data_IF_188599745173
#
_entry.id   IF_188599745173
#
_cell.length_a   1.000
_cell.length_b   1.000
_cell.length_c   1.000
_cell.angle_alpha   90.00
_cell.angle_beta   90.00
_cell.angle_gamma   90.00
#
_symmetry.space_group_name_H-M   'P 1'
#
loop_
_entity.id
_entity.type
_entity.pdbx_description
1 polymer ?
#
# COMPACT_ATOMS: atom_id res chain seq x y z
N UNK A 1 -23.60 2.43 0.39
CA UNK A 1 -22.31 3.18 0.84
C UNK A 1 -21.34 3.88 -0.48
N UNK A 2 -20.98 4.83 -0.62
CA UNK A 2 -20.00 5.06 -1.52
C UNK A 2 -18.59 4.51 -1.34
N UNK A 3 -17.91 3.89 -2.73
CA UNK A 3 -17.35 3.15 -2.79
C UNK A 3 -15.96 3.35 -1.91
N UNK A 4 -15.46 4.14 -1.39
CA UNK A 4 -14.18 4.98 -1.07
C UNK A 4 -14.26 5.06 0.55
N UNK A 5 -15.92 4.79 1.30
CA UNK A 5 -16.13 4.18 2.53
C UNK A 5 -15.94 2.89 2.69
N UNK A 6 -16.18 2.09 1.56
CA UNK A 6 -15.87 0.71 1.90
C UNK A 6 -15.06 0.60 2.52
N UNK A 7 -13.85 0.82 1.46
CA UNK A 7 -12.35 0.88 1.19
C UNK A 7 -11.18 1.31 2.19
N UNK A 8 -11.90 2.72 3.14
CA UNK A 8 -11.63 2.78 3.95
C UNK A 8 -12.21 2.65 5.36
N UNK A 9 -13.53 1.46 6.02
CA UNK A 9 -13.74 0.82 6.53
C UNK A 9 -12.87 -0.67 6.45
N UNK A 10 -12.69 -1.22 5.09
CA UNK A 10 -12.00 -2.48 4.95
C UNK A 10 -10.44 -2.17 5.01
N UNK A 11 -9.94 -1.23 4.84
CA UNK A 11 -7.97 -0.84 5.20
C UNK A 11 -8.16 -0.88 6.69
N UNK A 12 -9.04 -0.03 7.56
CA UNK A 12 -9.24 -0.06 8.96
C UNK A 12 -9.29 -1.14 9.45
N UNK A 13 -10.29 -2.04 8.99
CA UNK A 13 -9.91 -3.49 9.81
C UNK A 13 -8.80 -4.13 9.24
N UNK A 14 -8.33 -3.86 8.34
CA UNK A 14 -7.12 -5.23 7.96
C UNK A 14 -6.31 -4.33 8.93
N UNK A 15 -5.63 -2.86 9.19
CA UNK A 15 -4.62 -1.90 10.23
C UNK A 15 -5.19 -2.51 11.50
N UNK A 16 -6.36 -2.84 11.87
CA UNK A 16 -6.69 -3.11 13.02
C UNK A 16 -6.30 -4.67 13.91
N UNK A 17 -6.43 -5.80 12.88
CA UNK A 17 -5.93 -7.15 12.76
C UNK A 17 -4.86 -6.87 12.64
N UNK A 18 -4.23 -6.11 11.69
CA UNK A 18 -2.64 -6.14 11.95
C UNK A 18 -1.95 -5.80 13.45
N UNK A 19 -2.28 -4.49 13.99
CA UNK A 19 -2.16 -4.34 15.55
C UNK A 19 -2.38 -5.48 16.58
N UNK A 20 -3.52 -6.06 16.24
CA UNK A 20 -4.01 -6.98 17.16
C UNK A 20 -3.03 -8.59 17.30
N UNK A 21 -2.68 -8.24 15.87
CA UNK A 21 -1.48 -9.84 15.58
C UNK A 21 -0.35 -9.73 15.73
N UNK A 22 0.46 -8.55 17.17
CA UNK A 22 1.49 -7.78 16.74
C UNK A 22 2.71 -9.34 17.69
N UNK A 23 1.84 -9.63 18.74
CA UNK A 23 1.90 -10.41 19.55
C UNK A 23 2.71 -11.71 19.35
N UNK A 24 1.76 -12.04 18.32
CA UNK A 24 1.28 -13.81 17.63
C UNK A 24 2.63 -13.87 16.78
N UNK A 25 2.18 -12.76 15.52
CA UNK A 25 3.02 -12.93 14.00
C UNK A 25 3.42 -11.65 13.75
N UNK A 26 4.69 -10.81 14.00
CA UNK A 26 4.99 -9.28 14.05
C UNK A 26 5.31 -9.64 12.50
N UNK A 27 5.71 -10.71 11.24
CA UNK A 27 5.48 -10.22 10.14
C UNK A 27 4.11 -10.26 9.28
N UNK A 28 3.43 -10.88 9.40
CA UNK A 28 2.01 -11.12 9.17
C UNK A 28 1.49 -9.59 9.31
N UNK A 29 1.86 -9.10 10.87
CA UNK A 29 1.09 -8.04 11.70
C UNK A 29 1.34 -6.61 10.48
N UNK A 30 2.80 -6.52 10.42
CA UNK A 30 3.90 -5.82 9.41
C UNK A 30 2.53 -6.02 8.13
N UNK A 31 2.55 -6.62 7.68
CA UNK A 31 2.28 -7.15 6.04
C UNK A 31 0.38 -6.14 6.58
N UNK A 32 0.31 -6.67 7.47
CA UNK A 32 -1.68 -6.32 7.47
C UNK A 32 -1.79 -4.67 7.62
N UNK A 33 -0.74 -4.48 8.47
CA UNK A 33 -0.80 -3.05 8.48
C UNK A 33 -0.23 -1.96 7.67
N UNK A 34 0.27 -2.36 6.85
CA UNK A 34 0.84 -1.54 5.43
C UNK A 34 -0.40 -1.86 4.23
N UNK A 35 -0.89 -2.98 3.97
CA UNK A 35 -1.84 -3.32 3.13
C UNK A 35 -3.03 -2.72 3.73
N UNK A 36 -3.54 -2.38 4.82
CA UNK A 36 -4.25 -1.71 5.47
C UNK A 36 -4.63 -0.11 4.99
N UNK A 37 -3.32 0.65 5.29
CA UNK A 37 -3.09 1.90 4.97
C UNK A 37 -2.86 2.04 3.60
N UNK A 38 -2.42 1.31 2.57
CA UNK A 38 -2.88 1.47 1.28
C UNK A 38 -4.63 1.25 0.43
N UNK A 39 -4.72 0.50 0.89
CA UNK A 39 -6.12 0.53 0.78
C UNK A 39 -6.77 1.84 1.50
N UNK A 40 -6.64 2.18 2.59
CA UNK A 40 -7.35 3.79 3.49
C UNK A 40 -6.91 4.39 2.42
N UNK A 41 -5.73 4.84 1.87
CA UNK A 41 -5.19 6.15 1.37
C UNK A 41 -6.30 5.68 0.00
N UNK A 42 -6.08 4.76 -0.57
CA UNK A 42 -7.05 4.34 -2.03
C UNK A 42 -8.60 5.25 -1.74
N UNK A 43 -9.32 4.54 -0.35
CA UNK A 43 -10.82 4.80 -0.37
C UNK A 43 -10.30 6.69 0.08
N UNK A 44 -9.95 7.41 0.95
CA UNK A 44 -9.90 8.72 0.96
C UNK A 44 -10.03 9.71 -0.30
N UNK A 45 -9.37 9.08 -1.51
CA UNK A 45 -8.84 10.01 -2.29
C UNK A 45 -10.07 9.48 -3.27
N UNK A 46 -10.83 8.18 -3.46
CA UNK A 46 -11.71 7.55 -4.47
C UNK A 46 -13.17 8.81 -3.58
N UNK A 47 -13.19 9.04 -2.22
CA UNK A 47 -13.96 9.53 -1.49
C UNK A 47 -14.08 11.19 -1.99
N UNK A 48 -12.88 11.35 -2.02
CA UNK A 48 -12.70 13.48 -2.79
C UNK A 48 -12.94 13.50 -4.20
N UNK A 49 -13.23 12.52 -4.79
CA UNK A 49 -13.58 12.23 -6.48
C UNK A 49 -12.32 12.70 -7.12
N UNK A 50 -10.98 12.66 -6.88
CA UNK A 50 -9.84 13.10 -7.78
C UNK A 50 -8.35 12.25 -6.73
N UNK A 51 -8.03 11.94 -7.50
CA UNK A 51 -6.35 11.50 -7.92
C UNK A 51 -5.31 12.51 -8.05
N UNK A 52 -5.25 13.52 -7.29
CA UNK A 52 -4.27 14.61 -7.25
C UNK A 52 -3.10 14.40 -6.79
N UNK A 53 -1.40 15.16 -6.83
CA UNK A 53 -0.35 15.19 -6.78
C UNK A 53 -0.32 14.07 -5.35
N UNK A 54 -0.93 14.79 -4.08
CA UNK A 54 -1.00 14.45 -2.60
C UNK A 54 -1.19 12.31 -3.12
N UNK A 55 -2.10 12.21 -3.46
CA UNK A 55 -2.53 10.61 -4.41
C UNK A 55 -1.28 9.84 -3.71
N UNK A 56 -0.58 10.44 -5.41
CA UNK A 56 0.16 9.44 -5.74
C UNK A 56 1.68 9.57 -4.97
N UNK A 57 1.76 10.95 -4.63
CA UNK A 57 2.92 11.00 -3.57
C UNK A 57 2.60 9.80 -2.02
N UNK A 58 1.60 9.78 -1.65
CA UNK A 58 1.45 9.03 -0.47
C UNK A 58 1.12 7.70 -0.67
N UNK A 59 1.02 7.12 -1.67
CA UNK A 59 1.11 5.59 -2.46
C UNK A 59 2.20 5.51 -2.82
N UNK A 60 3.25 6.45 -3.24
CA UNK A 60 4.82 5.75 -3.32
C UNK A 60 5.44 6.22 -1.98
N UNK A 61 5.00 6.42 -1.13
CA UNK A 61 5.77 6.89 -0.38
C UNK A 61 5.27 5.38 0.84
N UNK A 62 4.09 5.26 0.71
CA UNK A 62 3.84 3.73 1.48
C UNK A 62 4.49 2.69 0.81
N UNK A 63 4.90 2.34 -0.49
CA UNK A 63 5.53 1.29 -1.29
C UNK A 63 6.98 1.70 -1.14
N UNK A 64 7.45 3.29 -0.71
CA UNK A 64 9.04 3.17 -0.32
C UNK A 64 9.43 2.94 1.26
N UNK A 65 8.67 2.50 1.92
CA UNK A 65 8.22 2.09 3.05
C UNK A 65 8.29 0.80 3.30
N UNK A 66 7.49 0.14 2.38
CA UNK A 66 7.34 -1.63 2.38
C UNK A 66 8.39 -2.32 1.58
N UNK A 67 9.13 -1.32 0.36
CA UNK A 67 10.31 -2.05 -0.07
C UNK A 67 11.31 -2.00 1.07
N UNK A 68 11.23 -0.68 1.61
CA UNK A 68 12.89 -0.45 2.52
C UNK A 68 12.70 -1.40 3.68
N UNK A 69 11.26 -2.15 3.77
CA UNK A 69 10.97 -3.49 5.21
C UNK A 69 11.39 -3.93 4.64
N UNK A 70 11.00 -4.58 3.22
CA UNK A 70 11.47 -5.98 2.58
C UNK A 70 12.69 -6.38 2.60
N UNK A 71 13.81 -5.00 2.04
CA UNK A 71 15.17 -4.48 2.15
C UNK A 71 15.51 -5.39 3.38
N UNK A 72 15.40 -4.63 4.53
CA UNK A 72 15.59 -4.71 5.89
C UNK A 72 15.32 -6.48 6.44
N UNK A 73 14.31 -7.00 6.00
CA UNK A 73 14.17 -8.00 6.84
C UNK A 73 15.38 -8.83 6.03
N UNK A 74 15.36 -8.76 4.26
CA UNK A 74 16.85 -9.76 3.66
C UNK A 74 18.03 -9.57 4.30
N UNK A 75 18.16 -8.35 4.50
CA UNK A 75 19.52 -8.04 4.84
C UNK A 75 19.78 -8.50 6.16
N UNK A 76 19.01 -8.18 7.40
CA UNK A 76 19.20 -8.65 8.33
C UNK A 76 18.52 -9.63 9.57
N UNK A 77 17.56 -10.11 9.20
CA UNK A 77 16.65 -11.16 9.26
C UNK A 77 16.70 -12.27 8.66
N UNK A 78 18.44 -13.25 8.36
CA UNK A 78 17.99 -14.16 7.21
C UNK A 78 17.49 -15.48 8.10
N UNK A 79 17.23 -15.44 9.48
CA UNK A 79 16.37 -16.72 10.16
C UNK A 79 15.04 -16.79 9.64
N UNK A 80 14.73 -15.59 9.57
CA UNK A 80 13.35 -15.28 8.64
C UNK A 80 12.78 -15.61 7.63
N UNK A 81 13.41 -15.66 6.67
CA UNK A 81 13.69 -16.20 5.25
C UNK A 81 13.53 -16.85 5.29
N UNK A 82 14.54 -17.86 6.22
CA UNK A 82 14.77 -19.47 6.30
C UNK A 82 13.32 -20.06 6.76
N UNK A 83 12.57 -19.53 8.04
CA UNK A 83 11.85 -20.19 8.95
C UNK A 83 10.54 -19.90 8.33
N UNK A 84 10.11 -18.68 7.02
CA UNK A 84 9.01 -18.22 6.34
C UNK A 84 9.33 -17.54 5.53
N UNK A 85 9.42 -18.57 4.24
CA UNK A 85 9.90 -18.24 2.62
C UNK A 85 8.79 -17.65 2.27
N UNK A 86 7.44 -18.30 2.42
CA UNK A 86 6.17 -18.46 1.60
C UNK A 86 5.59 -16.76 2.36
N UNK A 87 5.95 -16.60 3.47
CA UNK A 87 5.18 -14.72 3.59
C UNK A 87 6.41 -13.81 2.84
N UNK A 88 8.03 -14.03 2.46
CA UNK A 88 8.69 -13.77 2.14
C UNK A 88 8.46 -13.16 0.66
N UNK A 89 8.52 -14.23 0.24
CA UNK A 89 8.02 -14.27 -1.45
C UNK A 89 6.43 -13.37 -1.66
N UNK A 90 5.45 -13.78 -0.97
CA UNK A 90 4.08 -12.86 -0.64
C UNK A 90 4.39 -11.84 -0.20
N UNK A 91 5.29 -11.09 0.23
CA UNK A 91 5.66 -9.64 0.09
C UNK A 91 5.71 -9.24 -1.10
N UNK A 92 6.73 -9.70 -1.35
CA UNK A 92 7.45 -9.60 -2.86
C UNK A 92 6.40 -9.31 -3.58
N UNK A 93 5.53 -10.33 -3.67
CA UNK A 93 4.66 -10.22 -4.59
C UNK A 93 3.70 -8.53 -4.52
N UNK A 94 2.93 -9.08 -3.36
CA UNK A 94 2.35 -8.10 -2.98
C UNK A 94 2.68 -6.52 -3.46
N UNK A 95 3.74 -6.40 -3.36
CA UNK A 95 5.00 -4.81 -3.44
C UNK A 95 4.91 -4.69 -4.99
N UNK A 96 5.00 -5.74 -6.10
CA UNK A 96 5.26 -5.88 -7.27
C UNK A 96 3.94 -5.45 -8.00
N UNK A 97 2.74 -6.17 -6.98
CA UNK A 97 1.32 -5.71 -7.76
C UNK A 97 1.01 -4.32 -7.29
N UNK A 98 1.32 -4.09 -6.22
CA UNK A 98 1.02 -3.00 -5.64
C UNK A 98 1.57 -1.81 -6.37
N UNK A 99 2.92 -1.73 -6.55
CA UNK A 99 3.73 -0.89 -7.62
C UNK A 99 3.26 -0.83 -9.26
N UNK A 100 2.74 -2.39 -9.78
CA UNK A 100 2.06 -1.96 -11.44
C UNK A 100 0.91 -1.65 -11.04
N UNK A 101 0.05 -1.41 -10.25
CA UNK A 101 -1.38 -1.45 -10.04
C UNK A 101 -0.85 0.89 -9.94
N UNK A 102 0.12 1.00 -9.09
CA UNK A 102 0.09 2.47 -8.98
C UNK A 102 0.93 2.73 -10.67
N UNK A 103 1.79 2.62 -11.24
CA UNK A 103 2.20 2.66 -12.24
C UNK A 103 1.11 2.87 -13.13
N UNK A 104 -0.10 1.84 -13.76
CA UNK A 104 -0.87 1.74 -14.28
C UNK A 104 -1.68 3.09 -13.97
N UNK A 105 -2.07 3.52 -13.19
CA UNK A 105 -2.69 4.57 -12.87
C UNK A 105 -2.58 5.51 -13.33
N UNK A 106 -0.85 6.18 -12.68
CA UNK A 106 -0.15 6.73 -13.03
C UNK A 106 0.22 7.66 -14.20
N UNK A 107 0.21 6.36 -15.35
CA UNK A 107 0.30 6.48 -16.31
C UNK A 107 -0.74 7.09 -17.16
N UNK A 108 -2.06 6.00 -16.74
CA UNK A 108 -3.55 6.55 -17.14
C UNK A 108 -4.03 8.18 -16.86
N UNK A 109 -3.14 8.63 -15.60
CA UNK A 109 -3.48 10.32 -15.52
C UNK A 109 -2.28 10.96 -16.72
N UNK A 110 -1.17 10.48 -16.85
CA UNK A 110 -0.53 11.34 -17.47
C UNK A 110 -0.94 11.75 -19.04
N UNK A 111 -1.99 10.30 -19.53
CA UNK A 111 -2.69 10.79 -20.43
C UNK A 111 -3.86 11.26 -20.82
N UNK A 112 -4.55 11.94 -19.50
CA UNK A 112 -5.86 12.30 -19.22
C UNK A 112 -5.32 14.15 -19.62
N UNK A 113 -5.81 14.09 -20.40
CA UNK A 113 -5.55 16.00 -21.13
C UNK A 113 -6.82 16.78 -20.06
N UNK A 114 -7.81 16.23 -19.93
CA UNK A 114 -9.34 17.07 -19.05
C UNK A 114 -8.84 17.07 -17.52
N UNK A 115 -7.85 16.94 -16.49
CA UNK A 115 -7.45 17.21 -15.70
C UNK A 115 -7.55 18.49 -14.71
N UNK A 116 -8.27 18.89 -14.16
CA UNK A 116 -8.68 20.29 -13.50
C UNK A 116 -6.97 20.86 -13.12
N UNK A 117 -6.04 20.01 -12.11
CA UNK A 117 -4.94 20.27 -12.09
C UNK A 117 -3.93 20.08 -12.73
N UNK A 118 -3.91 19.70 -13.90
CA UNK A 118 -2.80 19.30 -14.89
C UNK A 118 -1.49 20.49 -14.51
N UNK A 119 -1.94 21.62 -15.04
CA UNK A 119 -1.12 22.83 -15.16
C UNK A 119 -0.79 23.46 -13.90
N UNK A 120 -1.04 23.08 -12.74
CA UNK A 120 -0.42 23.91 -11.88
C UNK A 120 0.95 22.71 -11.10
N UNK A 121 2.41 23.44 -11.65
CA UNK A 121 3.49 22.13 -11.12
C UNK A 121 4.03 23.30 -9.90
#
# INVERSE_FOLDING_TARGET
>A
MRRGTIDIIAGTVFALLGIGSIFVDQTSSVFFILFGLLIIISGLFINKGYYNKTYYLAVFSTIGIFAGIIIYMYLFMSEFILNDLAWFYTWILAMVVATGVFIYQFMGREKNENMPWKSEW
#
